data_IF_263624171963
#
_entry.id   IF_263624171963
#
_cell.length_a   1.000
_cell.length_b   1.000
_cell.length_c   1.000
_cell.angle_alpha   90.00
_cell.angle_beta   90.00
_cell.angle_gamma   90.00
#
_symmetry.space_group_name_H-M   'P 1'
#
loop_
_entity.id
_entity.type
_entity.pdbx_description
1 polymer ?
#
# COMPACT_ATOMS: atom_id res chain seq x y z
N UNK A 1 -18.76 -0.80 8.52
CA UNK A 1 -18.12 -1.95 8.62
C UNK A 1 -17.16 -2.17 9.83
N UNK A 2 -17.00 -3.46 10.66
CA UNK A 2 -16.48 -2.91 11.85
C UNK A 2 -14.28 -3.82 11.34
N UNK A 3 -13.70 -3.94 12.37
CA UNK A 3 -12.89 -4.05 12.17
C UNK A 3 -12.31 -5.45 11.60
N UNK A 4 -12.83 -6.54 12.25
CA UNK A 4 -12.91 -7.92 11.91
C UNK A 4 -13.54 -8.33 10.79
N UNK A 5 -14.62 -7.70 10.52
CA UNK A 5 -14.94 -7.43 9.01
C UNK A 5 -14.36 -7.20 7.94
N UNK A 6 -13.63 -5.79 8.21
CA UNK A 6 -12.80 -5.58 7.29
C UNK A 6 -11.42 -6.14 7.40
N UNK A 7 -10.67 -6.59 8.03
CA UNK A 7 -9.93 -8.10 8.02
C UNK A 7 -9.98 -9.16 6.91
N UNK A 8 -11.45 -9.63 7.49
CA UNK A 8 -11.51 -10.74 7.03
C UNK A 8 -12.10 -10.62 5.17
N UNK A 9 -12.34 -9.58 5.14
CA UNK A 9 -12.49 -8.85 3.50
C UNK A 9 -11.62 -8.48 2.88
N UNK A 10 -10.63 -7.76 3.40
CA UNK A 10 -9.60 -7.67 2.54
C UNK A 10 -8.64 -8.02 1.97
N UNK A 11 -8.58 -8.06 0.55
CA UNK A 11 -7.68 -9.07 -0.39
C UNK A 11 -6.85 -7.81 -1.38
N UNK A 12 -5.66 -8.83 -2.47
CA UNK A 12 -5.33 -8.18 -3.34
C UNK A 12 -5.94 -8.08 -4.49
N UNK A 13 -6.75 -6.91 -4.94
CA UNK A 13 -7.78 -6.46 -5.90
C UNK A 13 -6.50 -6.52 -7.00
N UNK A 14 -6.85 -7.59 -8.03
CA UNK A 14 -6.13 -7.26 -9.54
C UNK A 14 -6.80 -7.17 -10.55
N UNK A 15 -7.85 -6.74 -10.81
CA UNK A 15 -8.74 -7.00 -11.26
C UNK A 15 -9.28 -5.21 -11.94
N UNK A 16 -10.37 -5.08 -12.93
CA UNK A 16 -10.27 -3.68 -13.36
C UNK A 16 -11.08 -2.66 -12.27
N UNK A 17 -10.86 -1.51 -12.18
CA UNK A 17 -11.47 -0.33 -11.57
C UNK A 17 -12.74 -0.11 -12.70
N UNK A 18 -13.89 0.55 -11.80
CA UNK A 18 -14.86 1.32 -12.80
C UNK A 18 -14.56 2.39 -12.92
N UNK A 19 -14.83 3.52 -14.05
CA UNK A 19 -14.53 4.80 -14.55
C UNK A 19 -15.55 5.59 -13.39
N UNK A 20 -14.81 5.69 -12.14
CA UNK A 20 -15.60 6.55 -11.02
C UNK A 20 -14.59 6.90 -10.24
N UNK A 21 -14.31 8.89 -9.76
CA UNK A 21 -13.31 8.70 -9.13
C UNK A 21 -13.30 8.68 -7.61
N UNK A 22 -12.31 8.35 -7.06
CA UNK A 22 -12.43 8.40 -5.58
C UNK A 22 -11.94 10.15 -4.97
N UNK A 23 -13.07 10.37 -4.44
CA UNK A 23 -12.96 11.77 -3.22
C UNK A 23 -12.08 11.83 -2.45
N UNK A 24 -11.09 13.20 -2.90
CA UNK A 24 -10.27 13.68 -2.01
C UNK A 24 -10.36 13.33 -0.35
N UNK A 25 -11.24 13.68 0.15
CA UNK A 25 -11.85 13.45 1.21
C UNK A 25 -11.41 11.63 1.83
N UNK A 26 -12.11 11.00 0.76
CA UNK A 26 -11.66 9.42 1.19
C UNK A 26 -10.24 9.21 0.76
N UNK A 27 -9.56 9.54 0.03
CA UNK A 27 -8.25 9.21 0.22
C UNK A 27 -7.06 9.87 0.96
N UNK A 28 -7.96 11.18 1.62
CA UNK A 28 -7.38 11.57 2.99
C UNK A 28 -7.64 10.85 4.23
N UNK A 29 -8.86 10.02 4.06
CA UNK A 29 -8.90 9.24 5.28
C UNK A 29 -8.33 7.93 5.69
N UNK A 30 -7.70 7.61 4.31
CA UNK A 30 -7.13 6.28 3.77
C UNK A 30 -5.54 6.82 4.61
N UNK A 31 -5.07 7.60 3.99
CA UNK A 31 -3.64 8.10 4.44
C UNK A 31 -3.96 8.45 5.62
N UNK A 32 -4.59 8.70 6.09
CA UNK A 32 -4.69 9.61 7.79
C UNK A 32 -4.60 8.21 8.65
N UNK A 33 -5.02 7.14 8.03
CA UNK A 33 -5.04 5.72 8.57
C UNK A 33 -3.62 5.37 8.60
N UNK A 34 -2.81 4.96 7.77
CA UNK A 34 -1.51 5.29 7.23
C UNK A 34 -0.92 6.06 8.53
N UNK A 35 -1.17 7.43 8.26
CA UNK A 35 -0.24 8.28 9.44
C UNK A 35 -0.27 7.61 10.70
N UNK A 36 -1.18 7.07 11.40
CA UNK A 36 -2.19 6.51 12.61
C UNK A 36 -1.20 5.68 12.99
N UNK A 37 -0.30 4.28 12.22
CA UNK A 37 0.14 3.50 12.35
C UNK A 37 1.08 3.54 13.32
N UNK A 38 1.38 2.47 14.14
CA UNK A 38 2.69 2.90 15.11
C UNK A 38 3.96 3.00 14.36
N UNK A 39 5.24 2.85 14.88
CA UNK A 39 6.63 3.56 14.09
C UNK A 39 7.45 3.37 14.84
N UNK A 40 8.90 3.05 15.23
CA UNK A 40 9.98 2.74 15.85
C UNK A 40 10.20 4.00 16.82
N UNK A 41 10.53 3.82 18.16
CA UNK A 41 10.13 5.01 18.63
C UNK A 41 9.63 6.59 18.39
N UNK A 42 8.48 6.23 17.85
CA UNK A 42 7.45 6.97 16.98
C UNK A 42 8.33 8.28 16.17
N UNK A 43 9.37 7.26 15.67
CA UNK A 43 10.11 8.10 14.47
C UNK A 43 9.31 8.28 12.78
N UNK A 44 8.07 7.92 12.43
CA UNK A 44 7.39 8.82 11.76
C UNK A 44 7.86 8.85 10.08
N UNK A 45 8.65 7.93 10.10
CA UNK A 45 9.86 7.64 8.86
C UNK A 45 9.05 7.30 7.58
N UNK A 46 7.76 6.80 7.35
CA UNK A 46 6.76 6.78 5.99
C UNK A 46 6.60 8.13 5.60
N UNK A 47 6.79 8.58 4.07
CA UNK A 47 5.84 9.70 3.65
C UNK A 47 4.96 8.84 2.91
N UNK A 48 4.10 9.60 2.49
CA UNK A 48 2.80 9.12 1.16
C UNK A 48 2.61 10.46 0.27
N UNK A 49 2.64 10.55 -0.89
CA UNK A 49 2.35 11.01 -1.94
C UNK A 49 0.98 10.40 -2.75
N UNK A 50 -0.36 11.08 -2.64
CA UNK A 50 -1.57 10.92 -3.07
C UNK A 50 -1.41 11.71 -4.53
N UNK A 51 -1.40 10.47 -5.41
CA UNK A 51 -1.78 10.81 -6.96
C UNK A 51 -3.06 10.80 -7.38
N UNK A 52 -3.90 11.63 -7.71
CA UNK A 52 -5.45 11.99 -7.73
C UNK A 52 -5.67 12.81 -9.42
N UNK A 53 -4.47 12.82 -9.92
CA UNK A 53 -4.25 13.33 -11.51
C UNK A 53 -4.35 12.28 -12.16
N UNK A 54 -5.57 12.12 -13.18
CA UNK A 54 -5.76 10.85 -13.68
C UNK A 54 -4.54 10.80 -14.97
N UNK A 55 -3.82 11.75 -15.90
CA UNK A 55 -2.62 11.79 -16.22
C UNK A 55 -1.96 11.17 -16.01
N UNK A 56 -1.33 11.24 -14.46
CA UNK A 56 -0.17 10.76 -13.80
C UNK A 56 -0.27 9.60 -13.67
N UNK A 57 -1.79 9.23 -12.81
CA UNK A 57 -2.19 7.88 -12.83
C UNK A 57 -2.34 6.86 -13.78
N UNK A 58 -2.51 7.27 -15.13
CA UNK A 58 -2.54 6.37 -16.28
C UNK A 58 -0.87 6.37 -16.54
N UNK A 59 -0.08 7.45 -16.45
CA UNK A 59 1.25 7.31 -16.51
C UNK A 59 2.12 6.28 -16.32
N UNK A 60 2.23 6.35 -14.71
CA UNK A 60 2.43 5.53 -14.12
C UNK A 60 1.55 4.11 -14.13
N UNK A 61 0.39 4.24 -14.49
CA UNK A 61 0.07 2.92 -14.71
C UNK A 61 0.45 2.02 -16.10
N UNK A 62 0.55 2.71 -16.80
CA UNK A 62 1.44 2.21 -18.13
C UNK A 62 2.96 1.35 -17.97
N UNK A 63 3.40 1.97 -17.15
CA UNK A 63 4.60 1.45 -16.71
C UNK A 63 4.53 -0.47 -16.60
N UNK A 64 3.30 -0.49 -15.76
CA UNK A 64 2.78 -2.26 -15.65
C UNK A 64 2.66 -2.82 -16.94
N UNK A 65 3.29 -3.69 -17.29
CA UNK A 65 2.71 -4.45 -19.00
C UNK A 65 1.64 -5.36 -18.55
N UNK A 66 1.21 -6.03 -17.46
CA UNK A 66 -0.28 -6.79 -17.33
C UNK A 66 -1.14 -6.62 -15.96
N UNK A 67 -0.42 -5.74 -15.09
CA UNK A 67 -1.44 -5.86 -14.05
C UNK A 67 -2.47 -4.41 -14.31
N UNK A 68 -4.60 -5.41 -14.66
CA UNK A 68 -4.94 -4.33 -15.03
C UNK A 68 -5.64 -3.16 -13.63
N UNK A 69 -5.03 -3.43 -12.84
CA UNK A 69 -5.72 -2.93 -11.44
C UNK A 69 -5.03 -1.61 -11.48
N UNK A 70 -3.22 -1.59 -11.74
CA UNK A 70 -2.57 -0.26 -12.61
C UNK A 70 -3.18 0.35 -13.71
N UNK A 71 -3.58 -0.24 -14.75
CA UNK A 71 -4.24 0.51 -15.40
C UNK A 71 -5.43 1.12 -15.68
N UNK A 72 -6.06 0.95 -14.35
CA UNK A 72 -7.70 0.78 -14.70
C UNK A 72 -7.77 1.98 -12.91
N UNK A 73 -6.88 2.12 -12.47
CA UNK A 73 -6.47 2.92 -11.02
C UNK A 73 -7.26 4.18 -11.23
N UNK A 74 -7.80 4.78 -10.74
CA UNK A 74 -8.50 6.09 -10.37
C UNK A 74 -7.85 6.98 -9.88
N UNK A 75 -6.40 6.39 -8.49
CA UNK A 75 -5.95 7.25 -7.74
C UNK A 75 -4.83 6.33 -7.42
N UNK A 76 -4.08 6.95 -7.29
CA UNK A 76 -2.82 5.81 -6.31
C UNK A 76 -1.84 6.55 -4.64
N UNK A 77 -1.38 6.18 -4.04
CA UNK A 77 -0.96 6.21 -2.92
C UNK A 77 0.67 5.46 -3.05
N UNK A 78 1.61 6.26 -3.09
CA UNK A 78 2.88 5.94 -2.87
C UNK A 78 3.43 6.38 -1.36
N UNK A 79 3.92 5.37 -1.21
CA UNK A 79 4.52 4.90 0.18
C UNK A 79 5.93 5.87 0.04
N UNK A 80 6.40 6.26 1.18
CA UNK A 80 7.53 6.46 0.75
C UNK A 80 8.77 6.71 2.02
N UNK A 81 9.91 5.90 2.12
CA UNK A 81 10.74 6.00 2.79
C UNK A 81 12.00 6.53 2.60
N UNK A 82 13.14 6.52 3.64
CA UNK A 82 14.61 6.97 3.18
C UNK A 82 15.12 5.65 2.70
N UNK A 83 16.01 5.72 1.39
CA UNK A 83 16.78 5.36 0.92
C UNK A 83 17.80 4.42 1.48
N UNK A 84 18.51 5.23 2.51
CA UNK A 84 19.63 4.75 3.60
C UNK A 84 18.78 4.98 5.01
N UNK A 85 17.89 4.27 5.78
CA UNK A 85 17.56 5.25 6.55
C UNK A 85 17.90 5.11 7.87
N UNK A 86 18.00 5.75 8.76
CA UNK A 86 19.14 6.14 10.02
C UNK A 86 18.62 4.95 10.78
N UNK A 87 19.40 4.73 11.51
CA UNK A 87 19.51 3.46 12.58
C UNK A 87 18.40 4.29 14.06
N UNK A 88 17.50 3.67 14.82
CA UNK A 88 16.61 3.76 15.73
C UNK A 88 16.67 3.45 16.72
N UNK A 89 17.22 2.53 17.02
CA UNK A 89 17.43 1.44 17.99
C UNK A 89 18.99 0.53 17.60
N UNK A 90 20.06 0.62 18.15
CA UNK A 90 21.08 -0.24 18.56
C UNK A 90 21.15 -0.48 17.24
N UNK A 91 21.69 0.69 16.05
CA UNK A 91 22.34 -0.15 14.88
C UNK A 91 20.99 -0.52 13.84
N UNK A 92 19.76 -0.73 14.29
CA UNK A 92 18.73 -0.99 13.48
C UNK A 92 17.94 0.09 13.13
N UNK A 93 17.09 -0.15 11.43
CA UNK A 93 15.79 0.73 11.13
C UNK A 93 15.11 0.20 11.34
N UNK A 94 13.89 0.81 11.25
CA UNK A 94 12.42 -0.25 11.38
C UNK A 94 11.51 0.84 9.92
N UNK A 95 12.02 1.38 9.41
CA UNK A 95 11.83 2.42 8.64
C UNK A 95 10.70 1.58 7.11
N UNK A 96 11.12 0.34 7.00
CA UNK A 96 10.50 -1.01 6.18
C UNK A 96 9.20 -1.48 7.31
N UNK A 97 9.56 -1.56 8.37
CA UNK A 97 8.29 -2.35 9.23
C UNK A 97 7.57 -0.95 9.60
N UNK A 98 7.73 0.05 9.61
CA UNK A 98 6.66 0.67 9.72
C UNK A 98 6.02 1.08 8.68
N UNK A 99 6.55 1.60 7.63
CA UNK A 99 5.95 1.17 6.38
C UNK A 99 4.75 0.24 6.51
N UNK A 100 5.07 -0.77 6.67
CA UNK A 100 4.33 -1.96 6.39
C UNK A 100 3.08 -1.68 7.54
N UNK A 101 3.51 -1.29 8.58
CA UNK A 101 2.38 -1.32 9.71
C UNK A 101 1.12 0.32 9.01
N UNK A 102 2.01 0.79 8.55
CA UNK A 102 1.26 2.29 7.76
C UNK A 102 0.21 1.33 6.79
N UNK A 103 1.02 1.03 5.56
CA UNK A 103 0.27 0.17 4.48
C UNK A 103 -0.96 -0.44 4.65
N UNK A 104 -1.06 -1.42 5.82
CA UNK A 104 -1.72 -2.29 6.32
C UNK A 104 -2.71 -1.95 6.76
N UNK A 105 -2.92 -0.53 7.96
CA UNK A 105 -4.03 0.74 8.19
C UNK A 105 -4.52 0.97 6.79
N UNK A 106 -3.96 1.26 5.90
CA UNK A 106 -4.64 2.26 4.89
C UNK A 106 -5.58 0.94 3.81
N UNK A 107 -4.91 -0.63 3.75
CA UNK A 107 -5.32 -1.30 3.27
C UNK A 107 -7.11 -1.63 3.44
N UNK A 108 -6.66 -1.49 4.87
CA UNK A 108 -8.15 -2.29 5.48
C UNK A 108 -9.35 -0.84 5.48
N UNK A 109 -8.29 0.27 6.03
CA UNK A 109 -9.79 1.33 5.70
C UNK A 109 -10.19 1.46 3.88
N UNK A 110 -8.86 1.38 3.21
CA UNK A 110 -9.68 1.42 1.90
C UNK A 110 -10.59 0.26 1.65
N UNK A 111 -10.54 -1.05 1.93
CA UNK A 111 -11.48 -2.11 2.51
C UNK A 111 -12.57 -1.53 2.99
N UNK A 112 -12.62 -0.70 4.53
CA UNK A 112 -13.67 -0.41 5.17
C UNK A 112 -14.85 0.69 4.52
N UNK A 113 -14.37 1.54 3.56
CA UNK A 113 -14.69 2.69 2.35
C UNK A 113 -15.17 1.92 0.96
N UNK A 114 -15.40 0.22 0.87
CA UNK A 114 -15.76 -0.13 -0.11
C UNK A 114 -14.53 0.01 -1.60
N UNK A 115 -13.41 0.93 -1.49
CA UNK A 115 -12.40 0.22 -2.26
C UNK A 115 -11.75 -0.63 -2.00
N UNK A 116 -11.04 -1.14 -3.15
CA UNK A 116 -10.26 -2.00 -3.48
C UNK A 116 -8.85 -1.37 -4.13
N UNK A 117 -7.64 -2.41 -3.44
CA UNK A 117 -6.15 -1.99 -4.16
C UNK A 117 -5.38 -3.07 -3.67
N UNK A 118 -4.43 -3.38 -4.61
CA UNK A 118 -2.85 -4.12 -4.57
C UNK A 118 -1.71 -3.77 -3.60
N UNK A 119 -1.23 -4.03 -3.08
CA UNK A 119 0.01 -4.61 -2.35
C UNK A 119 1.10 -4.61 -3.78
N UNK A 120 1.79 -2.88 -4.23
CA UNK A 120 3.03 -3.60 -5.47
C UNK A 120 4.04 -2.80 -4.58
N UNK A 121 4.99 -4.01 -4.42
CA UNK A 121 6.17 -3.78 -4.14
C UNK A 121 7.33 -4.16 -5.05
N UNK A 122 7.33 -5.60 -5.46
CA UNK A 122 8.58 -6.30 -5.91
C UNK A 122 8.81 -6.31 -7.00
N UNK A 123 7.73 -5.52 -7.76
CA UNK A 123 7.72 -4.70 -9.21
C UNK A 123 8.35 -3.71 -9.22
N UNK A 124 8.11 -2.89 -8.29
CA UNK A 124 9.14 -1.41 -8.30
C UNK A 124 10.32 -1.67 -7.84
N UNK A 125 11.00 -2.54 -7.21
CA UNK A 125 12.80 -2.84 -6.92
C UNK A 125 13.01 -3.27 -8.17
N UNK A 126 12.49 -3.84 -9.29
CA UNK A 126 13.11 -4.35 -10.54
C UNK A 126 13.16 -3.10 -11.20
N UNK A 127 14.26 -3.07 -12.61
CA UNK A 127 14.24 -2.55 -13.61
C UNK A 127 14.28 -0.32 -13.30
N UNK A 128 14.63 -0.13 -12.23
CA UNK A 128 14.55 0.88 -11.77
C UNK A 128 13.32 1.54 -11.40
N UNK A 129 11.95 1.24 -11.74
CA UNK A 129 10.59 1.50 -11.36
C UNK A 129 10.58 2.42 -10.54
N UNK A 130 11.05 2.10 -9.35
CA UNK A 130 10.66 3.13 -7.94
C UNK A 130 11.06 4.66 -8.60
N UNK A 131 12.36 4.46 -9.34
CA UNK A 131 13.20 5.77 -9.31
C UNK A 131 12.60 6.31 -10.39
N UNK A 132 11.82 6.11 -10.99
CA UNK A 132 11.59 6.23 -12.65
C UNK A 132 9.74 7.18 -12.12
N UNK A 133 9.67 6.34 -11.31
CA UNK A 133 8.24 6.69 -10.46
C UNK A 133 8.18 7.84 -9.63
N UNK A 134 9.08 7.60 -8.81
CA UNK A 134 9.99 8.69 -8.40
C UNK A 134 10.20 10.19 -8.95
N UNK A 135 10.69 10.15 -9.55
CA UNK A 135 10.92 11.21 -10.69
C UNK A 135 9.82 12.23 -11.30
N UNK A 136 8.97 11.16 -11.27
CA UNK A 136 7.27 11.39 -11.68
C UNK A 136 6.49 12.58 -11.08
N UNK A 137 6.49 11.50 -9.90
CA UNK A 137 6.27 12.63 -8.36
C UNK A 137 7.09 13.40 -7.90
N UNK A 138 8.06 13.77 -8.05
CA UNK A 138 9.10 14.91 -7.43
C UNK A 138 9.72 14.10 -6.12
N UNK A 139 9.86 12.86 -6.14
CA UNK A 139 10.56 12.24 -4.76
C UNK A 139 12.04 12.46 -4.53
N UNK A 140 12.57 13.24 -3.68
CA UNK A 140 13.87 13.27 -3.57
C UNK A 140 14.58 12.14 -3.62
N UNK A 141 16.13 12.24 -4.34
CA UNK A 141 17.34 11.18 -4.76
C UNK A 141 17.11 10.35 -3.48
N UNK A 142 17.35 10.76 -2.16
CA UNK A 142 17.74 10.06 -0.85
C UNK A 142 16.30 9.57 -0.21
N UNK A 143 15.54 9.36 -1.32
CA UNK A 143 14.21 8.89 -0.85
C UNK A 143 14.00 7.60 -1.65
N UNK A 144 13.36 6.41 -1.37
CA UNK A 144 12.34 6.02 -2.75
C UNK A 144 10.96 5.24 -2.37
N UNK A 145 10.36 5.36 -3.46
CA UNK A 145 9.13 4.72 -3.33
C UNK A 145 9.00 3.04 -2.43
N UNK A 146 8.16 2.88 -1.58
CA UNK A 146 8.58 0.95 -0.99
C UNK A 146 7.38 0.75 -1.14
N UNK A 147 6.39 1.49 -1.57
CA UNK A 147 4.84 0.35 -1.97
C UNK A 147 3.74 1.60 -2.61
N UNK A 148 3.66 0.89 -3.52
CA UNK A 148 2.74 1.73 -4.71
C UNK A 148 1.19 0.79 -4.27
N UNK A 149 0.09 1.42 -3.86
CA UNK A 149 -1.23 1.54 -4.08
C UNK A 149 -2.42 1.47 -5.10
N UNK A 150 -2.43 1.46 -6.07
CA UNK A 150 -3.43 1.34 -7.01
C UNK A 150 -4.92 1.52 -6.58
N UNK A 151 -5.64 2.28 -6.92
CA UNK A 151 -7.10 2.45 -5.90
C UNK A 151 -8.01 3.12 -6.69
N UNK A 152 -9.19 2.06 -6.34
CA UNK A 152 -10.68 1.93 -6.83
C UNK A 152 -11.33 1.42 -6.62
N UNK A 153 -13.27 2.00 -7.09
CA UNK A 153 -14.50 1.29 -6.99
C UNK A 153 -14.09 -0.28 -7.67
N UNK A 154 -14.00 -1.72 -6.92
CA UNK A 154 -14.24 -2.53 -8.10
C UNK A 154 -15.19 -2.71 -9.22
N UNK A 155 -14.70 -2.82 -9.84
CA UNK A 155 -15.56 -3.13 -11.00
C UNK A 155 -16.46 -4.74 -11.05
N UNK A 156 -15.73 -5.64 -10.85
CA UNK A 156 -16.28 -7.13 -10.41
C UNK A 156 -15.92 -7.50 -8.98
N UNK A 157 -16.27 -8.91 -8.87
CA UNK A 157 -15.91 -9.71 -7.69
C UNK A 157 -14.54 -10.53 -8.09
N UNK A 158 -13.28 -10.18 -7.23
CA UNK A 158 -12.14 -10.78 -6.74
C UNK A 158 -12.18 -11.78 -6.00
N UNK A 159 -11.38 -13.18 -6.03
CA UNK A 159 -11.23 -14.31 -5.37
C UNK A 159 -10.30 -13.70 -4.30
N UNK A 160 -10.84 -13.81 -3.11
CA UNK A 160 -9.84 -13.68 -1.78
C UNK A 160 -8.67 -15.40 -1.81
N UNK A 161 -7.63 -15.37 -1.68
CA UNK A 161 -6.85 -16.68 -1.70
C UNK A 161 -7.07 -17.04 -0.23
N UNK A 162 -7.36 -18.65 -0.06
CA UNK A 162 -7.62 -18.93 1.42
C UNK A 162 -6.27 -18.98 1.71
N UNK A 163 -6.31 -18.78 3.75
CA UNK A 163 -5.40 -18.51 4.25
C UNK A 163 -5.11 -20.01 5.22
N UNK A 164 -3.99 -20.20 5.19
CA UNK A 164 -3.19 -21.04 6.40
C UNK A 164 -4.09 -21.35 7.71
N UNK A 165 -5.06 -22.65 7.97
CA UNK A 165 -4.89 -22.56 9.27
C UNK A 165 -4.49 -22.44 10.52
N UNK A 166 -5.32 -21.81 11.89
CA UNK A 166 -4.38 -21.39 13.08
C UNK A 166 -3.83 -22.49 13.32
N UNK A 167 -4.04 -23.95 13.39
CA UNK A 167 -3.13 -24.57 13.78
C UNK A 167 -1.69 -24.93 13.22
N UNK A 168 -2.05 -24.79 12.07
CA UNK A 168 -0.32 -24.66 11.32
C UNK A 168 0.93 -23.22 11.74
N UNK A 169 0.00 -22.02 11.98
CA UNK A 169 0.78 -20.89 11.90
C UNK A 169 0.60 -20.28 13.24
N UNK A 170 0.39 -20.71 14.21
CA UNK A 170 -0.13 -20.27 15.50
C UNK A 170 0.02 -21.12 17.18
N UNK A 171 0.74 -21.31 17.81
CA UNK A 171 0.71 -22.12 19.03
C UNK A 171 1.15 -21.39 20.55
N UNK A 172 0.50 -21.75 21.26
CA UNK A 172 0.33 -21.40 22.55
C UNK A 172 1.79 -21.69 23.37
N UNK A 173 2.67 -21.15 23.87
CA UNK A 173 3.53 -20.96 24.66
C UNK A 173 4.86 -21.36 23.51
N UNK A 174 4.91 -22.25 23.20
CA UNK A 174 6.13 -23.06 22.16
C UNK A 174 5.82 -23.18 20.98
N UNK A 175 7.04 -22.77 19.81
CA UNK A 175 7.00 -22.82 18.69
C UNK A 175 6.75 -25.10 18.31
N UNK A 176 5.71 -24.73 17.54
CA UNK A 176 5.23 -26.63 17.12
C UNK A 176 4.72 -27.32 18.39
N UNK A 177 4.42 -26.67 19.59
CA UNK A 177 3.78 -27.53 20.79
C UNK A 177 2.76 -27.72 20.38
#
# INVERSE_FOLDING_TARGET
MDLFEAIGRRHSYRGPFRDQPVPRDDLRRIVQAGLQAPSGRNMQTTAFVIVDDLALVRQIGALHATNVAMHTARAMIACIIDRAPAAVYEGHSFAVEDCAAAVENMLLTTTALGYATVWTDGWLRLENRAATIGALLGVPDDKVIRVLLPLGVPAEAWPQKEKKPFEERAWFSRFGG
#
